data_IF_085794130642
#
_entry.id   IF_085794130642
#
_cell.length_a   1.000
_cell.length_b   1.000
_cell.length_c   1.000
_cell.angle_alpha   90.00
_cell.angle_beta   90.00
_cell.angle_gamma   90.00
#
_symmetry.space_group_name_H-M   'P 1'
#
loop_
_entity.id
_entity.type
_entity.pdbx_description
1 polymer ?
#
# COMPACT_ATOMS: atom_id res chain seq x y z
N UNK A 1 -14.26 16.52 18.02
CA UNK A 1 -15.67 15.70 17.86
C UNK A 1 -15.85 15.09 16.56
N UNK A 2 -16.35 13.68 16.20
CA UNK A 2 -16.36 13.07 15.21
C UNK A 2 -17.60 13.08 15.03
N UNK A 3 -18.72 13.08 13.79
CA UNK A 3 -19.54 13.94 13.16
C UNK A 3 -20.52 12.37 13.21
N UNK A 4 -22.00 12.84 13.70
CA UNK A 4 -22.75 11.97 13.70
C UNK A 4 -22.74 10.62 12.91
N UNK A 5 -23.05 11.27 11.37
CA UNK A 5 -22.95 10.22 10.61
C UNK A 5 -21.89 9.40 10.05
N UNK A 6 -20.45 9.98 10.76
CA UNK A 6 -19.36 9.00 11.13
C UNK A 6 -19.69 7.75 11.84
N UNK A 7 -20.32 8.16 13.07
CA UNK A 7 -20.35 7.19 14.27
C UNK A 7 -21.73 6.14 13.79
N UNK A 8 -22.78 6.80 13.05
CA UNK A 8 -23.82 5.71 12.76
C UNK A 8 -23.13 5.10 11.31
N UNK A 9 -22.64 5.75 10.25
CA UNK A 9 -21.61 4.86 9.12
C UNK A 9 -20.90 3.73 9.91
N UNK A 10 -20.25 3.80 10.91
CA UNK A 10 -19.07 2.84 12.14
C UNK A 10 -20.01 1.89 12.20
N UNK A 11 -21.18 2.18 12.89
CA UNK A 11 -22.32 1.28 13.94
C UNK A 11 -22.48 0.47 12.79
N UNK A 12 -22.89 0.56 11.32
CA UNK A 12 -23.33 -0.40 10.37
C UNK A 12 -22.88 -0.88 9.92
N UNK A 13 -21.34 -0.65 9.84
CA UNK A 13 -20.26 -1.28 9.51
C UNK A 13 -19.80 -2.75 10.38
N UNK A 14 -19.39 -2.30 11.61
CA UNK A 14 -19.04 -2.79 12.80
C UNK A 14 -20.27 -4.13 13.25
N UNK A 15 -21.81 -3.63 13.13
CA UNK A 15 -22.43 -4.85 12.74
C UNK A 15 -22.84 -5.80 11.52
N UNK A 16 -21.99 -5.34 10.52
CA UNK A 16 -22.22 -5.96 9.29
C UNK A 16 -20.95 -7.39 9.28
N UNK A 17 -19.68 -6.70 10.02
CA UNK A 17 -18.43 -7.27 10.07
C UNK A 17 -18.92 -8.53 11.09
N UNK A 18 -19.60 -7.99 12.41
CA UNK A 18 -19.70 -9.31 13.57
C UNK A 18 -20.62 -10.12 13.30
N UNK A 19 -21.16 -10.59 11.98
CA UNK A 19 -22.00 -11.16 11.17
C UNK A 19 -20.94 -12.14 10.81
N UNK A 20 -20.42 -11.55 9.88
CA UNK A 20 -19.36 -12.13 8.83
C UNK A 20 -17.75 -13.42 10.30
N UNK A 21 -17.25 -12.37 11.11
CA UNK A 21 -16.53 -12.88 11.33
C UNK A 21 -16.85 -14.32 12.70
N UNK A 22 -18.56 -13.92 13.40
CA UNK A 22 -18.75 -14.86 13.63
C UNK A 22 -19.47 -16.21 12.73
N UNK A 23 -19.36 -16.35 11.70
CA UNK A 23 -19.65 -17.62 10.42
C UNK A 23 -18.09 -18.14 10.10
N UNK A 24 -17.16 -17.50 10.72
CA UNK A 24 -15.82 -18.59 10.61
C UNK A 24 -15.35 -17.78 8.99
N UNK A 25 -15.29 -16.43 8.16
CA UNK A 25 -14.28 -16.31 7.55
C UNK A 25 -13.18 -16.48 7.88
N UNK A 26 -12.20 -16.60 6.95
CA UNK A 26 -10.85 -17.33 7.21
C UNK A 26 -10.01 -16.24 7.94
N UNK A 27 -10.53 -14.78 7.79
CA UNK A 27 -9.64 -13.50 8.78
C UNK A 27 -10.70 -12.61 9.04
N UNK A 28 -10.37 -11.91 10.08
CA UNK A 28 -11.40 -10.97 10.77
C UNK A 28 -11.60 -9.52 9.65
N UNK A 29 -13.07 -9.25 9.73
CA UNK A 29 -12.35 -7.97 9.49
C UNK A 29 -12.43 -6.55 10.20
N UNK A 30 -11.94 -5.42 9.95
CA UNK A 30 -12.59 -4.29 10.64
C UNK A 30 -12.59 -3.05 10.39
N UNK A 31 -13.05 -1.63 10.83
CA UNK A 31 -14.08 -0.59 10.24
C UNK A 31 -12.56 0.21 10.20
N UNK A 32 -12.53 1.07 8.95
CA UNK A 32 -11.43 2.13 8.45
C UNK A 32 -12.48 3.78 8.44
N UNK A 33 -12.33 4.72 9.17
CA UNK A 33 -12.60 6.07 8.84
C UNK A 33 -11.14 7.41 8.80
N UNK A 34 -11.46 7.99 7.92
CA UNK A 34 -10.42 8.78 7.62
C UNK A 34 -11.70 10.23 7.18
N UNK A 35 -11.12 11.15 8.45
CA UNK A 35 -12.00 12.52 8.56
C UNK A 35 -11.23 13.76 8.08
N UNK A 36 -11.57 14.49 6.80
CA UNK A 36 -11.14 15.03 6.08
C UNK A 36 -10.71 16.35 6.81
N UNK A 37 -11.05 16.79 7.60
CA UNK A 37 -11.55 17.95 8.75
C UNK A 37 -10.27 17.74 9.61
N UNK A 38 -9.40 16.26 9.71
CA UNK A 38 -8.91 16.40 10.62
C UNK A 38 -7.63 15.72 10.26
N UNK A 39 -7.88 15.02 9.15
CA UNK A 39 -6.15 14.13 8.28
C UNK A 39 -6.12 14.53 7.63
N UNK A 40 -6.75 15.88 6.71
CA UNK A 40 -6.77 15.99 5.17
C UNK A 40 -6.71 14.95 3.97
N UNK A 41 -6.89 15.60 3.12
CA UNK A 41 -7.19 14.77 1.77
C UNK A 41 -6.93 13.13 2.30
N UNK A 42 -7.71 12.43 1.78
CA UNK A 42 -7.30 10.94 1.81
C UNK A 42 -6.07 10.64 0.47
N UNK A 43 -5.20 9.82 0.45
CA UNK A 43 -4.22 9.71 -0.10
C UNK A 43 -3.84 8.15 0.19
N UNK A 44 -3.57 7.24 -0.56
CA UNK A 44 -2.87 5.48 -0.55
C UNK A 44 -1.65 5.94 0.06
N UNK A 45 -1.08 6.98 0.07
CA UNK A 45 0.55 7.04 0.72
C UNK A 45 0.17 7.47 1.76
N UNK A 46 -0.99 8.22 2.44
CA UNK A 46 -1.15 8.69 3.45
C UNK A 46 -1.81 7.70 4.80
N UNK A 47 -1.78 6.41 4.22
CA UNK A 47 -1.96 4.94 4.72
C UNK A 47 -0.90 4.24 5.03
N UNK A 48 0.29 4.91 4.20
CA UNK A 48 1.70 4.54 4.89
C UNK A 48 2.60 5.77 5.47
N UNK A 49 2.72 4.91 6.67
CA UNK A 49 4.16 6.22 8.23
C UNK A 49 5.22 6.68 7.08
N UNK A 50 5.36 7.36 5.91
CA UNK A 50 6.69 7.86 5.32
C UNK A 50 7.29 8.69 6.15
N UNK A 51 8.19 8.61 6.57
CA UNK A 51 9.23 9.36 6.81
C UNK A 51 10.81 9.38 6.12
N UNK A 52 10.52 10.52 5.95
CA UNK A 52 11.70 11.09 5.05
C UNK A 52 13.05 11.13 5.77
N UNK A 53 14.08 10.22 5.46
CA UNK A 53 15.55 9.49 6.17
C UNK A 53 16.92 10.89 5.96
N UNK A 54 17.48 10.68 6.35
CA UNK A 54 19.22 11.19 5.62
C UNK A 54 19.77 10.15 5.66
N UNK A 55 20.43 10.62 4.46
CA UNK A 55 21.48 9.96 3.96
C UNK A 55 22.11 8.87 4.43
N UNK A 56 22.85 8.79 5.51
CA UNK A 56 23.51 8.64 6.31
C UNK A 56 22.88 7.33 7.14
N UNK A 57 21.53 7.47 6.95
CA UNK A 57 20.93 6.46 7.74
C UNK A 57 19.96 5.26 6.53
N UNK A 58 20.19 5.37 5.43
CA UNK A 58 20.00 4.30 4.46
C UNK A 58 20.46 2.59 5.06
N UNK A 59 19.16 2.10 5.21
CA UNK A 59 19.61 0.64 5.07
C UNK A 59 20.00 -0.69 5.02
N UNK A 60 21.09 -0.01 3.72
CA UNK A 60 22.32 -0.86 3.51
C UNK A 60 22.96 -1.23 4.02
N UNK A 61 22.97 -2.57 4.28
CA UNK A 61 23.58 -3.87 5.25
C UNK A 61 25.47 -3.30 5.30
N UNK A 62 25.89 -2.37 4.14
CA UNK A 62 26.85 -2.49 3.83
C UNK A 62 27.48 -1.17 3.69
N UNK A 63 28.25 -0.23 4.83
CA UNK A 63 28.27 1.11 4.40
C UNK A 63 29.28 1.16 3.36
N UNK A 64 30.44 0.22 2.75
CA UNK A 64 31.12 0.65 1.75
C UNK A 64 30.20 0.36 0.55
N UNK A 65 29.19 0.29 -0.21
CA UNK A 65 28.59 0.35 -1.22
C UNK A 65 28.00 1.52 -1.23
N UNK A 66 27.75 2.31 -0.50
CA UNK A 66 26.37 3.65 0.01
C UNK A 66 26.97 4.74 -0.53
N UNK A 67 28.11 4.90 -0.96
CA UNK A 67 28.43 5.63 -1.43
C UNK A 67 28.91 5.85 -2.94
N UNK A 68 29.23 4.70 -3.46
CA UNK A 68 28.95 4.44 -5.06
C UNK A 68 27.78 5.16 -5.34
N UNK A 69 26.71 4.70 -4.86
CA UNK A 69 25.05 5.10 -5.11
C UNK A 69 25.00 6.54 -4.88
N UNK A 70 25.55 6.97 -3.59
CA UNK A 70 25.41 8.70 -3.72
C UNK A 70 25.97 9.23 -4.17
N UNK A 71 26.96 8.87 -5.10
CA UNK A 71 28.06 9.53 -6.16
C UNK A 71 27.04 9.30 -6.88
N UNK A 72 26.44 8.37 -7.73
CA UNK A 72 25.72 8.67 -8.78
C UNK A 72 24.84 9.61 -8.45
N UNK A 73 23.76 9.19 -7.93
CA UNK A 73 22.80 9.77 -7.42
C UNK A 73 22.84 11.64 -7.51
N UNK A 74 23.68 12.20 -6.51
CA UNK A 74 24.28 13.20 -6.39
C UNK A 74 24.98 13.94 -7.98
N UNK A 75 25.01 13.04 -9.10
CA UNK A 75 25.89 13.53 -10.13
C UNK A 75 24.87 13.28 -11.18
N UNK A 76 23.64 12.59 -11.14
CA UNK A 76 22.73 12.78 -12.20
C UNK A 76 21.49 13.28 -11.45
N UNK A 77 21.25 13.38 -10.50
CA UNK A 77 19.62 14.06 -9.74
C UNK A 77 20.18 15.45 -9.63
N UNK A 78 18.95 16.17 -9.68
CA UNK A 78 18.77 17.50 -9.54
C UNK A 78 18.46 17.84 -7.88
N UNK A 79 17.67 16.84 -7.55
CA UNK A 79 16.87 16.82 -5.79
C UNK A 79 16.79 15.27 -6.37
N UNK A 80 17.16 14.72 -4.20
CA UNK A 80 15.98 13.71 -4.28
C UNK A 80 16.06 13.78 -3.11
N UNK A 81 14.96 12.51 -2.24
CA UNK A 81 14.49 12.18 -1.30
C UNK A 81 14.58 10.81 -0.83
N UNK A 82 14.65 10.51 -0.07
CA UNK A 82 14.45 8.75 0.59
C UNK A 82 13.35 9.24 2.24
N UNK A 83 13.18 7.93 1.56
CA UNK A 83 11.96 7.52 2.63
C UNK A 83 12.33 6.29 3.30
N UNK A 84 12.07 6.21 4.64
CA UNK A 84 11.69 4.78 4.57
C UNK A 84 9.71 4.65 4.90
N UNK A 85 9.09 3.99 4.90
CA UNK A 85 7.94 3.91 5.01
C UNK A 85 6.97 2.52 4.94
N UNK A 86 6.34 2.71 6.76
CA UNK A 86 5.58 1.48 7.24
C UNK A 86 3.91 1.16 6.72
N UNK A 87 3.66 0.30 7.20
CA UNK A 87 2.00 0.05 7.12
C UNK A 87 1.82 -0.26 8.12
N UNK A 88 0.82 -0.02 8.98
CA UNK A 88 0.67 -0.82 10.42
C UNK A 88 -0.87 -1.02 10.69
N UNK A 89 -1.03 -2.16 10.81
CA UNK A 89 -2.73 -2.57 10.85
C UNK A 89 -3.05 -3.47 11.82
N UNK A 90 -4.05 -3.86 12.75
CA UNK A 90 -4.21 -4.65 13.69
C UNK A 90 -4.06 -6.02 12.77
N UNK A 91 -2.66 -6.91 14.05
CA UNK A 91 -2.81 -8.26 13.82
C UNK A 91 -4.12 -9.07 13.51
N UNK A 92 -4.91 -9.30 12.36
CA UNK A 92 -6.06 -10.38 12.25
C UNK A 92 -5.68 -11.72 13.09
N UNK A 93 -4.47 -11.85 12.43
CA UNK A 93 -4.50 -13.24 13.41
C UNK A 93 -4.16 -13.80 15.23
N UNK A 94 -4.12 -12.59 15.52
CA UNK A 94 -4.13 -12.10 17.16
C UNK A 94 -5.73 -11.34 17.66
N UNK A 95 -6.37 -10.91 16.94
CA UNK A 95 -7.45 -10.17 17.41
C UNK A 95 -8.23 -11.54 16.61
N UNK A 96 -9.12 -12.12 18.08
CA UNK A 96 -10.03 -13.13 18.23
C UNK A 96 -11.11 -12.66 17.39
N UNK A 97 -11.94 -13.85 16.48
CA UNK A 97 -13.20 -13.76 16.03
C UNK A 97 -14.06 -13.39 16.52
N UNK A 98 -14.11 -13.12 18.13
CA UNK A 98 -15.25 -13.00 19.26
C UNK A 98 -15.33 -11.87 19.89
N UNK A 99 -14.08 -10.57 19.94
CA UNK A 99 -14.03 -9.71 20.48
C UNK A 99 -14.50 -8.60 19.70
N UNK A 100 -15.11 -7.69 20.83
CA UNK A 100 -15.74 -6.28 20.34
C UNK A 100 -14.47 -5.51 20.04
N UNK A 101 -14.57 -4.42 19.27
CA UNK A 101 -13.49 -3.90 18.92
C UNK A 101 -13.49 -2.91 19.92
N UNK A 102 -14.23 -2.70 20.84
CA UNK A 102 -14.46 -1.55 21.40
C UNK A 102 -14.38 -1.65 23.25
N UNK A 103 -12.45 -1.73 23.52
CA UNK A 103 -12.41 -1.52 24.95
C UNK A 103 -10.77 -0.53 24.71
N UNK A 104 -11.31 0.62 25.22
CA UNK A 104 -9.85 2.01 25.48
C UNK A 104 -8.68 1.22 26.31
N UNK A 105 -8.56 -0.51 26.36
CA UNK A 105 -7.10 -0.77 27.19
C UNK A 105 -6.71 -1.97 26.51
N UNK A 106 -7.19 -2.48 24.62
CA UNK A 106 -6.28 -3.27 24.41
C UNK A 106 -6.54 -2.52 23.30
N UNK A 107 -5.58 -1.77 22.87
CA UNK A 107 -4.32 -2.00 21.12
C UNK A 107 -4.35 -3.13 20.74
N UNK A 108 -5.19 -3.58 19.78
CA UNK A 108 -4.76 -4.62 19.01
C UNK A 108 -3.58 -5.20 18.99
N UNK A 109 -2.71 -6.17 18.82
CA UNK A 109 -1.15 -6.14 18.43
C UNK A 109 -1.26 -5.89 17.36
N UNK A 110 -0.43 -5.11 16.70
CA UNK A 110 -0.45 -4.19 15.12
C UNK A 110 0.56 -5.20 14.62
N UNK A 111 0.54 -5.61 13.26
CA UNK A 111 1.53 -5.92 12.32
C UNK A 111 2.15 -5.12 11.54
N UNK A 112 2.97 -4.74 11.30
CA UNK A 112 3.87 -3.89 11.13
C UNK A 112 5.07 -4.07 9.62
N UNK A 113 4.54 -3.63 8.59
CA UNK A 113 5.39 -4.14 7.42
C UNK A 113 6.29 -2.76 7.38
N UNK A 114 7.74 -3.18 7.48
CA UNK A 114 8.52 -2.11 6.81
C UNK A 114 8.90 -1.64 5.65
N UNK A 115 9.44 -0.60 4.64
CA UNK A 115 9.75 -0.16 4.11
C UNK A 115 10.63 0.45 4.40
N UNK A 116 11.82 -0.16 3.47
CA UNK A 116 13.17 0.64 3.63
C UNK A 116 13.58 1.24 2.32
N UNK A 117 14.30 2.03 1.91
CA UNK A 117 15.50 2.80 0.94
C UNK A 117 14.48 3.15 -0.21
N UNK A 118 13.16 3.52 0.10
CA UNK A 118 12.94 4.44 -1.02
C UNK A 118 13.40 5.83 -1.80
N UNK A 119 13.91 5.94 -2.25
CA UNK A 119 14.53 7.13 -3.30
C UNK A 119 13.68 7.43 -4.28
N UNK A 120 13.04 8.98 -4.13
CA UNK A 120 12.41 9.42 -5.45
C UNK A 120 13.18 10.66 -5.59
N UNK A 121 13.60 10.93 -7.06
CA UNK A 121 14.57 12.03 -7.56
C UNK A 121 14.24 12.43 -8.69
N UNK A 122 14.37 13.61 -9.10
CA UNK A 122 14.19 14.41 -10.05
C UNK A 122 15.14 14.65 -11.21
N UNK A 123 15.08 14.02 -12.49
CA UNK A 123 16.09 13.79 -13.33
C UNK A 123 16.12 15.20 -14.45
N UNK A 124 17.27 15.63 -14.89
CA UNK A 124 17.11 16.48 -16.30
C UNK A 124 16.05 16.00 -17.03
N UNK A 125 14.89 17.14 -17.55
CA UNK A 125 14.33 17.06 -18.59
C UNK A 125 12.63 17.19 -18.28
N UNK A 126 12.91 17.29 -16.81
CA UNK A 126 11.77 16.85 -15.51
C UNK A 126 10.85 15.48 -15.92
N UNK A 127 12.22 14.91 -16.03
CA UNK A 127 11.87 13.21 -15.82
C UNK A 127 12.04 13.01 -14.25
N UNK A 128 11.24 12.13 -13.15
CA UNK A 128 11.25 11.47 -12.57
C UNK A 128 11.75 10.23 -12.02
N UNK A 129 12.47 9.70 -10.96
CA UNK A 129 13.37 8.16 -11.04
C UNK A 129 12.55 7.68 -9.66
N UNK A 130 12.60 6.70 -9.54
CA UNK A 130 12.40 6.39 -8.68
C UNK A 130 12.80 4.86 -8.13
N UNK A 131 13.73 4.48 -6.86
CA UNK A 131 14.40 3.27 -6.89
C UNK A 131 14.08 2.88 -5.14
N UNK A 132 13.45 1.67 -4.91
CA UNK A 132 12.58 0.70 -3.87
C UNK A 132 13.59 -0.56 -3.85
N UNK A 133 14.25 -0.68 -2.67
CA UNK A 133 14.49 -2.02 -2.39
C UNK A 133 12.73 -3.25 -1.61
N UNK A 134 13.12 -4.08 -2.61
CA UNK A 134 11.22 -5.00 -3.01
C UNK A 134 11.26 -5.44 -1.48
N UNK A 135 10.20 -5.47 -0.71
CA UNK A 135 10.12 -6.01 0.48
C UNK A 135 10.52 -7.59 0.47
N UNK A 136 10.99 -8.22 1.54
CA UNK A 136 10.90 -9.72 1.71
C UNK A 136 10.35 -9.97 2.23
N UNK A 137 9.05 -9.87 2.01
CA UNK A 137 7.86 -10.63 2.46
C UNK A 137 7.65 -12.13 1.92
N UNK A 138 7.44 -13.22 2.66
CA UNK A 138 7.67 -14.78 2.11
C UNK A 138 6.65 -15.00 1.33
N UNK A 139 5.24 -14.63 0.66
CA UNK A 139 4.23 -14.40 -0.19
C UNK A 139 4.18 -14.04 -1.20
N UNK A 140 4.82 -12.82 -1.54
CA UNK A 140 5.17 -11.94 -2.41
C UNK A 140 6.38 -13.28 -3.61
N UNK A 141 5.61 -13.77 -4.30
CA UNK A 141 5.94 -14.39 -5.30
C UNK A 141 6.13 -13.18 -6.39
N UNK A 142 7.25 -12.66 -6.47
CA UNK A 142 7.84 -11.51 -7.82
C UNK A 142 7.95 -12.34 -8.67
N UNK A 143 7.03 -12.41 -9.81
CA UNK A 143 7.25 -12.75 -10.90
C UNK A 143 8.37 -13.24 -11.44
N UNK A 144 9.37 -13.93 -11.02
CA UNK A 144 10.53 -14.16 -12.09
C UNK A 144 11.12 -12.65 -12.46
N UNK A 145 11.87 -12.33 -12.35
CA UNK A 145 13.29 -11.44 -12.85
C UNK A 145 12.83 -11.02 -14.32
N UNK A 146 12.02 -10.46 -14.92
CA UNK A 146 12.13 -9.96 -16.10
C UNK A 146 13.06 -8.86 -16.03
N UNK A 147 13.97 -8.33 -17.12
CA UNK A 147 14.54 -7.65 -16.67
C UNK A 147 14.10 -5.94 -16.76
N UNK A 148 14.65 -5.14 -15.54
CA UNK A 148 14.37 -4.21 -14.86
C UNK A 148 14.08 -3.16 -15.63
N UNK A 149 13.63 -2.78 -16.48
CA UNK A 149 12.65 -1.88 -17.52
C UNK A 149 12.17 -1.84 -18.55
N UNK A 150 10.63 -1.77 -18.09
CA UNK A 150 9.76 -1.60 -19.35
C UNK A 150 9.73 -0.20 -19.26
N UNK A 151 10.94 0.32 -20.29
CA UNK A 151 10.62 1.55 -20.65
C UNK A 151 9.41 1.65 -21.95
N UNK A 152 8.31 2.18 -21.33
CA UNK A 152 7.41 2.34 -22.10
C UNK A 152 6.89 3.87 -22.86
N UNK A 153 8.27 4.15 -23.72
CA UNK A 153 8.19 5.22 -24.33
C UNK A 153 9.35 5.32 -25.15
N UNK A 154 9.73 5.36 -26.48
CA UNK A 154 10.60 5.75 -27.48
C UNK A 154 11.21 7.58 -27.21
N UNK A 155 11.98 7.78 -26.33
CA UNK A 155 12.81 8.79 -26.12
C UNK A 155 13.46 9.09 -24.61
N UNK A 156 14.25 7.95 -24.67
CA UNK A 156 15.13 8.42 -23.25
C UNK A 156 16.28 8.78 -24.08
N UNK A 157 17.01 10.08 -23.73
CA UNK A 157 18.36 10.21 -24.23
C UNK A 157 19.57 9.36 -23.32
N UNK A 158 20.61 9.28 -24.30
CA UNK A 158 21.60 8.72 -24.07
C UNK A 158 22.39 9.20 -22.36
N UNK A 159 22.06 9.89 -21.83
CA UNK A 159 22.36 10.30 -20.57
C UNK A 159 21.36 9.70 -19.37
N UNK A 160 20.36 9.34 -19.41
CA UNK A 160 19.46 8.68 -18.98
C UNK A 160 19.87 6.90 -19.65
N UNK A 161 20.50 6.94 -20.44
CA UNK A 161 20.85 5.04 -20.17
C UNK A 161 21.72 4.64 -19.72
N UNK A 162 22.93 6.08 -19.52
CA UNK A 162 24.22 5.71 -18.64
C UNK A 162 23.45 5.66 -17.42
N UNK A 163 23.06 6.07 -16.90
CA UNK A 163 22.39 6.27 -15.61
C UNK A 163 21.69 4.91 -15.18
N UNK A 164 20.47 5.06 -15.72
CA UNK A 164 20.01 3.06 -15.62
C UNK A 164 20.84 2.22 -15.66
N UNK A 165 21.96 1.91 -16.81
CA UNK A 165 23.16 0.98 -16.42
C UNK A 165 24.13 1.44 -15.70
N UNK A 166 24.72 2.15 -15.04
CA UNK A 166 24.97 2.44 -13.59
C UNK A 166 24.27 1.43 -12.53
N UNK A 167 22.95 2.41 -12.59
CA UNK A 167 22.14 1.83 -11.70
C UNK A 167 21.81 0.02 -11.89
N UNK A 168 21.49 -0.53 -12.82
CA UNK A 168 21.82 -2.00 -12.65
C UNK A 168 22.63 -2.78 -12.89
N UNK A 169 24.27 -1.79 -12.90
CA UNK A 169 25.77 -2.61 -11.95
C UNK A 169 25.41 -2.12 -11.19
N UNK A 170 25.32 -1.67 -10.58
CA UNK A 170 24.97 -1.64 -8.75
C UNK A 170 24.51 -2.50 -8.26
N UNK A 171 22.83 -2.97 -8.79
CA UNK A 171 21.99 -3.46 -7.91
C UNK A 171 22.15 -5.04 -8.86
N UNK A 172 22.04 -5.22 -9.92
CA UNK A 172 22.41 -6.30 -9.99
C UNK A 172 23.62 -7.40 -9.85
N UNK A 173 24.41 -6.37 -9.51
CA UNK A 173 25.78 -7.97 -8.66
C UNK A 173 26.01 -7.61 -7.18
N UNK A 174 25.00 -6.85 -7.04
CA UNK A 174 24.94 -6.75 -5.55
C UNK A 174 23.67 -6.58 -4.79
N UNK A 175 22.37 -6.54 -4.82
CA UNK A 175 21.35 -6.22 -4.76
C UNK A 175 20.33 -6.61 -5.13
N UNK A 176 19.75 -8.04 -5.22
CA UNK A 176 18.99 -9.04 -6.16
C UNK A 176 17.06 -8.02 -6.10
N UNK A 177 17.79 -7.20 -5.07
CA UNK A 177 15.66 -6.56 -4.98
C UNK A 177 15.99 -5.59 -4.68
N UNK A 178 16.21 -4.75 -5.31
CA UNK A 178 15.73 -3.80 -6.02
C UNK A 178 15.26 -3.18 -7.21
N UNK A 179 14.08 -2.44 -7.17
CA UNK A 179 13.56 -1.90 -8.38
C UNK A 179 13.51 -0.74 -8.43
N UNK A 180 13.62 -0.20 -9.99
CA UNK A 180 13.92 1.53 -10.26
C UNK A 180 12.89 1.62 -11.59
N UNK A 181 12.28 2.65 -11.21
CA UNK A 181 11.38 3.11 -12.66
C UNK A 181 11.68 4.88 -12.50
N UNK A 182 11.51 5.25 -13.93
CA UNK A 182 11.22 6.41 -14.54
C UNK A 182 9.79 6.85 -14.80
N UNK A 183 9.04 8.18 -14.49
CA UNK A 183 8.13 8.58 -14.69
C UNK A 183 8.15 9.96 -15.40
N UNK A 184 7.33 10.77 -15.74
CA UNK A 184 7.04 12.28 -15.88
C UNK A 184 6.41 13.25 -14.59
N UNK A 185 6.31 12.46 -13.65
CA UNK A 185 6.22 12.62 -12.51
C UNK A 185 6.33 12.13 -10.97
N UNK A 186 6.85 12.40 -10.35
CA UNK A 186 6.96 11.79 -8.71
C UNK A 186 5.85 11.08 -8.48
N UNK A 187 4.32 11.15 -8.67
CA UNK A 187 3.26 10.52 -8.35
C UNK A 187 3.32 9.16 -9.44
N UNK A 188 3.55 9.40 -10.84
CA UNK A 188 4.15 8.38 -11.52
C UNK A 188 4.62 7.05 -11.15
N UNK A 189 5.72 7.71 -10.52
CA UNK A 189 7.01 7.16 -10.54
C UNK A 189 6.16 6.24 -9.42
N UNK A 190 5.49 6.65 -7.95
CA UNK A 190 5.40 5.88 -6.71
C UNK A 190 3.97 4.76 -7.40
N UNK A 191 3.40 5.31 -8.41
CA UNK A 191 1.97 4.05 -8.45
C UNK A 191 2.76 3.34 -9.61
N UNK A 192 3.65 3.19 -10.23
CA UNK A 192 4.60 2.66 -10.86
C UNK A 192 5.13 1.13 -10.12
N UNK A 193 5.82 1.72 -9.28
CA UNK A 193 6.52 1.05 -8.11
C UNK A 193 5.71 0.40 -7.46
N UNK A 194 5.03 0.96 -6.47
CA UNK A 194 3.62 0.29 -6.17
C UNK A 194 2.99 -0.75 -6.20
N UNK A 195 2.55 -0.75 -7.93
CA UNK A 195 1.95 -1.96 -8.35
C UNK A 195 3.13 -2.83 -8.88
N UNK A 196 4.68 -2.74 -9.25
CA UNK A 196 5.13 -3.76 -9.55
C UNK A 196 5.45 -4.39 -8.11
N UNK A 197 5.72 -3.70 -7.20
CA UNK A 197 6.32 -4.42 -6.19
C UNK A 197 4.91 -4.86 -4.92
N UNK A 198 3.69 -4.78 -5.76
CA UNK A 198 2.42 -5.11 -5.37
C UNK A 198 2.19 -4.79 -3.93
N UNK A 199 2.70 -3.69 -3.58
CA UNK A 199 2.73 -2.69 -2.11
C UNK A 199 0.89 -2.37 -2.29
N UNK A 200 0.65 -1.84 -3.51
CA UNK A 200 -1.01 -1.31 -4.07
C UNK A 200 -1.01 -1.87 -4.93
N UNK A 201 -2.34 -2.81 -5.52
CA UNK A 201 -3.04 -2.76 -6.34
C UNK A 201 -4.48 -2.60 -6.03
N UNK A 202 -5.06 -2.10 -6.81
CA UNK A 202 -6.49 -1.14 -6.72
C UNK A 202 -7.30 -1.68 -7.95
N UNK A 203 -8.52 -2.47 -7.47
CA UNK A 203 -10.13 -2.29 -8.27
C UNK A 203 -11.15 -1.69 -8.30
N UNK A 204 -11.95 -1.63 -9.16
CA UNK A 204 -13.27 -1.10 -8.56
C UNK A 204 -14.25 -2.14 -7.80
N UNK A 205 -14.60 -2.23 -6.76
CA UNK A 205 -15.34 -3.02 -6.02
C UNK A 205 -16.87 -3.23 -6.45
N UNK A 206 -17.02 -4.79 -6.90
CA UNK A 206 -17.97 -5.02 -7.59
C UNK A 206 -19.00 -5.47 -6.34
N UNK A 207 -18.47 -6.57 -5.31
CA UNK A 207 -19.35 -7.01 -4.50
C UNK A 207 -18.88 -7.76 -3.61
N UNK A 208 -18.25 -8.38 -2.14
CA UNK A 208 -17.87 -9.36 -1.60
C UNK A 208 -18.56 -10.95 -2.16
N UNK A 209 -19.60 -11.23 -2.34
CA UNK A 209 -20.46 -12.47 -2.78
C UNK A 209 -19.51 -12.43 -4.48
N UNK A 210 -19.35 -11.62 -4.82
CA UNK A 210 -18.24 -12.75 -6.10
C UNK A 210 -17.28 -13.17 -5.96
N UNK A 211 -16.82 -12.68 -4.69
CA UNK A 211 -15.43 -13.50 -4.31
C UNK A 211 -15.59 -15.03 -3.64
N UNK A 212 -16.88 -14.99 -3.52
CA UNK A 212 -17.33 -16.52 -2.56
C UNK A 212 -17.39 -17.82 -4.09
N UNK A 213 -16.10 -18.63 -3.76
CA UNK A 213 -16.26 -19.82 -4.17
C UNK A 213 -17.39 -20.50 -4.65
N UNK A 214 -17.89 -21.16 -5.23
CA UNK A 214 -19.35 -22.05 -5.67
C UNK A 214 -19.46 -22.71 -4.25
N UNK A 215 -18.82 -23.07 -3.29
CA UNK A 215 -19.17 -23.76 -2.44
C UNK A 215 -19.19 -23.36 -0.93
N UNK A 216 -19.52 -22.23 -0.35
CA UNK A 216 -19.85 -21.73 0.64
C UNK A 216 -21.12 -20.51 0.77
N UNK A 217 -21.80 -21.53 0.84
CA UNK A 217 -23.40 -21.20 0.66
C UNK A 217 -23.65 -20.15 2.30
N UNK A 218 -22.81 -20.58 3.28
CA UNK A 218 -22.88 -20.01 4.93
C UNK A 218 -22.76 -18.42 4.97
N UNK A 219 -21.55 -18.38 4.33
CA UNK A 219 -21.13 -16.54 3.89
C UNK A 219 -21.94 -15.73 3.46
N UNK A 220 -23.11 -16.07 2.42
CA UNK A 220 -23.60 -15.39 1.16
C UNK A 220 -24.44 -14.21 2.28
N UNK A 221 -25.56 -14.37 2.59
CA UNK A 221 -26.39 -13.44 3.49
C UNK A 221 -25.24 -12.26 4.20
N UNK A 222 -24.15 -13.06 5.24
CA UNK A 222 -23.23 -11.45 5.85
C UNK A 222 -22.71 -10.67 4.92
N UNK A 223 -22.02 -11.72 3.42
CA UNK A 223 -21.21 -10.65 2.71
C UNK A 223 -22.20 -10.07 1.92
N UNK A 224 -23.45 -10.22 1.87
CA UNK A 224 -24.15 -9.12 0.60
C UNK A 224 -25.12 -7.99 2.31
N UNK A 225 -24.92 -8.18 3.13
CA UNK A 225 -25.36 -7.32 4.05
C UNK A 225 -23.72 -6.08 4.09
N UNK A 226 -22.95 -6.95 3.76
CA UNK A 226 -21.58 -6.01 4.01
C UNK A 226 -21.45 -5.28 2.87
N UNK A 227 -21.74 -5.67 1.88
CA UNK A 227 -21.82 -5.06 0.40
C UNK A 227 -22.76 -4.15 0.35
N UNK A 228 -23.79 -4.11 0.67
CA UNK A 228 -25.16 -3.20 1.03
C UNK A 228 -24.18 -2.62 1.86
N UNK A 229 -24.06 -2.40 3.18
CA UNK A 229 -23.56 -1.41 3.79
C UNK A 229 -22.78 -0.46 2.72
N UNK A 230 -21.84 -0.94 2.57
CA UNK A 230 -20.56 0.03 2.01
C UNK A 230 -21.23 0.79 0.72
N UNK A 231 -21.73 -0.07 -0.32
CA UNK A 231 -22.54 0.52 -1.67
C UNK A 231 -23.47 1.77 -1.22
N UNK A 232 -24.56 1.43 0.03
CA UNK A 232 -25.41 2.51 0.31
C UNK A 232 -25.30 3.65 1.22
N UNK A 233 -23.94 3.77 1.82
CA UNK A 233 -23.00 4.48 2.22
C UNK A 233 -21.85 5.41 1.54
N UNK A 234 -21.39 4.60 0.48
CA UNK A 234 -19.71 4.91 -0.01
C UNK A 234 -19.66 5.14 -1.88
N UNK A 235 -19.32 6.27 -1.89
CA UNK A 235 -19.34 6.54 -3.53
C UNK A 235 -17.98 5.99 -3.86
N UNK A 236 -17.57 5.13 -4.86
CA UNK A 236 -16.54 4.79 -5.75
C UNK A 236 -15.79 4.05 -5.20
N UNK A 237 -16.51 2.89 -3.99
CA UNK A 237 -15.62 1.76 -3.17
C UNK A 237 -15.00 1.47 -4.25
N UNK A 238 -13.63 1.39 -3.56
CA UNK A 238 -12.35 0.73 -4.33
C UNK A 238 -11.59 -0.19 -3.31
N UNK A 239 -11.06 -1.36 -4.03
CA UNK A 239 -10.18 -2.28 -3.33
C UNK A 239 -8.64 -2.00 -3.48
N UNK A 240 -8.12 -1.65 -2.17
CA UNK A 240 -6.57 -1.47 -2.05
C UNK A 240 -6.47 -3.08 -1.68
N UNK A 241 -5.33 -3.26 -2.40
CA UNK A 241 -4.22 -4.24 -2.01
C UNK A 241 -3.13 -4.61 -1.46
N UNK A 242 -2.60 -4.46 -0.12
CA UNK A 242 -1.50 -4.29 0.40
C UNK A 242 -0.61 -5.50 -0.07
N UNK A 243 0.36 -5.63 -0.46
CA UNK A 243 0.77 -7.12 -0.52
C UNK A 243 0.68 -8.03 -0.66
N UNK A 244 -0.69 -8.43 -1.17
CA UNK A 244 -1.57 -9.36 -1.26
C UNK A 244 -1.96 -10.03 -0.03
N UNK A 245 -1.77 -9.37 0.91
CA UNK A 245 -1.93 -9.76 2.55
C UNK A 245 -3.09 -8.99 3.14
N UNK A 246 -3.63 -7.97 3.15
CA UNK A 246 -4.32 -7.18 3.47
C UNK A 246 -5.46 -6.43 2.31
N UNK A 247 -6.49 -6.45 2.39
CA UNK A 247 -7.30 -5.81 1.52
C UNK A 247 -8.53 -4.64 1.91
N UNK A 248 -8.15 -3.57 1.30
CA UNK A 248 -9.01 -2.69 2.16
C UNK A 248 -10.01 -1.89 0.88
N UNK A 249 -11.49 -1.90 1.62
CA UNK A 249 -12.40 -1.37 0.74
C UNK A 249 -12.88 -0.14 1.23
N UNK A 250 -12.42 0.68 0.33
CA UNK A 250 -12.86 2.09 1.05
C UNK A 250 -13.32 3.05 -0.09
N UNK A 251 -14.44 3.62 0.12
CA UNK A 251 -15.04 4.84 -0.85
C UNK A 251 -15.15 5.86 0.07
N UNK A 252 -15.45 6.87 -0.73
CA UNK A 252 -16.14 8.76 -0.26
C UNK A 252 -17.23 8.19 0.29
N UNK A 253 -17.83 9.14 1.67
CA UNK A 253 -18.78 8.99 1.87
C UNK A 253 -19.74 10.26 1.38
N UNK A 254 -21.06 10.54 1.30
CA UNK A 254 -21.85 11.95 0.73
C UNK A 254 -21.19 13.11 1.06
N UNK A 255 -21.24 13.08 2.38
CA UNK A 255 -20.50 14.29 3.16
C UNK A 255 -18.78 14.29 3.10
N UNK A 256 -18.18 13.49 2.54
CA UNK A 256 -16.73 14.15 1.77
C UNK A 256 -15.58 13.41 2.44
N UNK A 257 -16.36 13.01 3.81
CA UNK A 257 -15.20 12.13 4.63
C UNK A 257 -14.93 10.68 3.50
N UNK A 258 -14.01 9.82 3.64
CA UNK A 258 -13.79 8.50 3.80
C UNK A 258 -13.75 7.19 4.34
N UNK A 259 -14.43 6.15 4.15
CA UNK A 259 -14.64 5.17 5.40
C UNK A 259 -14.69 3.83 4.55
N UNK A 260 -14.21 2.43 5.28
CA UNK A 260 -14.42 1.63 4.77
C UNK A 260 -14.26 0.32 5.57
N UNK A 261 -13.87 -1.16 5.32
CA UNK A 261 -13.52 -2.08 5.53
C UNK A 261 -12.33 -2.29 5.09
N UNK A 262 -11.30 -3.45 6.52
CA UNK A 262 -10.42 -4.32 5.73
C UNK A 262 -10.46 -4.95 6.29
N UNK A 263 -9.76 -5.87 5.71
CA UNK A 263 -9.96 -7.94 6.75
C UNK A 263 -7.94 -8.51 5.52
N UNK A 264 -8.07 -9.32 6.19
CA UNK A 264 -6.89 -10.45 5.64
C UNK A 264 -6.92 -10.50 4.62
N UNK A 265 -6.26 -11.25 2.88
CA UNK A 265 -6.10 -11.96 2.36
C UNK A 265 -4.76 -13.27 2.02
N UNK A 266 -4.86 -14.22 1.98
CA UNK A 266 -4.03 -15.44 1.37
C UNK A 266 -4.42 -15.77 -0.22
#
# INVERSE_FOLDING_TARGET
>A
MIKPENIELVTQLEEAITGLNKHGWDFPFGTLLWEIDKQGEFSIEKLFDFEVIPENKIGFGHQQYLEPLLNLLHRNLIEFTIYNFSFSTPDASKVGFQESLITETNHPPIFTIDFEDLIIGKIQDNCWIGIIKTPNIPIVYVSKKQPFYNVRGSLLQEDKIELLTELENIFSVRYSNYLFEISASSEGVLEIIFDKTQIVCSQGFDAFEQRLKHEIEFNKEPTQNLSEVLHNNLIQVREYKVCNYYAYFIGQTHWGDWAGVWTQEF
#
